data_IF_296274444464
#
_entry.id   IF_296274444464
#
_cell.length_a   1.000
_cell.length_b   1.000
_cell.length_c   1.000
_cell.angle_alpha   90.00
_cell.angle_beta   90.00
_cell.angle_gamma   90.00
#
_symmetry.space_group_name_H-M   'P 1'
#
loop_
_entity.id
_entity.type
_entity.pdbx_description
1 polymer ?
#
# COMPACT_ATOMS: atom_id res chain seq x y z
N UNK A 1 14.39 -57.20 -88.14
CA UNK A 1 14.60 -55.44 -87.77
C UNK A 1 14.71 -55.85 -86.01
N UNK A 2 16.17 -55.80 -85.74
CA UNK A 2 15.86 -55.52 -84.48
C UNK A 2 15.37 -56.13 -83.24
N UNK A 3 16.38 -56.86 -82.17
CA UNK A 3 16.44 -57.11 -81.23
C UNK A 3 16.22 -55.93 -79.89
N UNK A 4 15.82 -56.58 -78.70
CA UNK A 4 16.29 -56.69 -77.41
C UNK A 4 14.93 -56.39 -76.26
N UNK A 5 15.15 -57.97 -75.42
CA UNK A 5 15.62 -57.47 -74.04
C UNK A 5 15.35 -56.43 -72.77
N UNK A 6 14.91 -57.44 -72.01
CA UNK A 6 14.81 -56.65 -70.68
C UNK A 6 15.73 -55.79 -70.28
N UNK A 7 15.13 -54.57 -69.60
CA UNK A 7 15.93 -54.22 -68.10
C UNK A 7 14.88 -53.51 -67.40
N UNK A 8 15.55 -53.70 -65.84
CA UNK A 8 14.61 -53.04 -64.89
C UNK A 8 15.08 -51.89 -64.83
N UNK A 9 14.25 -50.48 -64.36
CA UNK A 9 15.20 -49.41 -63.64
C UNK A 9 13.57 -48.91 -62.64
N UNK A 10 13.89 -48.69 -61.24
CA UNK A 10 14.00 -48.29 -60.50
C UNK A 10 14.54 -46.39 -60.77
N UNK A 11 13.62 -45.92 -59.60
CA UNK A 11 13.27 -44.36 -59.85
C UNK A 11 12.36 -43.76 -59.02
N UNK A 12 13.61 -43.56 -58.06
CA UNK A 12 13.20 -42.75 -56.36
C UNK A 12 12.47 -42.12 -55.82
N UNK A 13 11.36 -42.42 -55.04
CA UNK A 13 11.10 -41.69 -53.80
C UNK A 13 12.13 -40.82 -53.42
N UNK A 14 11.69 -39.66 -53.61
CA UNK A 14 12.44 -38.40 -53.19
C UNK A 14 11.59 -38.35 -51.29
N UNK A 15 12.56 -38.77 -50.74
CA UNK A 15 12.42 -38.49 -49.60
C UNK A 15 12.77 -37.58 -48.80
N UNK A 16 11.85 -36.45 -49.22
CA UNK A 16 12.32 -34.80 -48.58
C UNK A 16 12.44 -35.41 -46.66
N UNK A 17 13.79 -35.20 -46.05
CA UNK A 17 13.79 -34.96 -44.95
C UNK A 17 13.08 -33.77 -44.49
N UNK A 18 12.38 -34.13 -43.87
CA UNK A 18 11.09 -33.21 -42.72
C UNK A 18 12.41 -32.24 -42.25
N UNK A 19 12.83 -31.14 -42.25
CA UNK A 19 13.22 -30.06 -41.57
C UNK A 19 13.18 -30.47 -40.57
N UNK A 20 14.60 -30.14 -39.86
CA UNK A 20 14.53 -30.58 -38.60
C UNK A 20 13.60 -29.26 -37.59
N UNK A 21 12.87 -29.49 -36.67
CA UNK A 21 12.16 -28.68 -35.70
C UNK A 21 13.26 -28.26 -34.68
N UNK A 22 14.27 -27.31 -35.38
CA UNK A 22 15.21 -26.67 -34.74
C UNK A 22 14.92 -24.99 -34.18
N UNK A 23 14.17 -24.53 -35.09
CA UNK A 23 13.64 -23.05 -34.72
C UNK A 23 12.69 -22.97 -33.37
N UNK A 24 12.01 -23.21 -32.73
CA UNK A 24 11.06 -22.87 -31.54
C UNK A 24 12.01 -23.37 -30.19
N UNK A 25 12.72 -24.09 -30.37
CA UNK A 25 13.81 -24.66 -29.10
C UNK A 25 14.74 -23.83 -28.76
N UNK A 26 15.51 -22.82 -29.89
CA UNK A 26 16.80 -22.42 -29.68
C UNK A 26 16.34 -20.80 -29.52
N UNK A 27 14.76 -20.25 -30.04
CA UNK A 27 14.43 -19.08 -29.69
C UNK A 27 13.84 -19.14 -28.10
N UNK A 28 13.34 -20.16 -27.45
CA UNK A 28 13.01 -20.40 -26.32
C UNK A 28 14.13 -19.93 -25.11
N UNK A 29 15.21 -20.82 -26.06
CA UNK A 29 16.88 -20.87 -25.06
C UNK A 29 17.09 -19.77 -25.05
N UNK A 30 17.08 -18.99 -25.73
CA UNK A 30 17.88 -17.21 -26.38
C UNK A 30 16.58 -16.33 -25.63
N UNK A 31 15.60 -16.50 -25.56
CA UNK A 31 14.33 -15.47 -24.84
C UNK A 31 14.70 -15.91 -23.39
N UNK A 32 14.85 -17.01 -22.87
CA UNK A 32 15.09 -17.23 -21.67
C UNK A 32 16.54 -16.62 -20.39
N UNK A 33 17.81 -17.03 -21.43
CA UNK A 33 19.52 -16.31 -21.37
C UNK A 33 18.80 -14.85 -21.22
N UNK A 34 18.37 -13.71 -22.48
CA UNK A 34 17.58 -12.92 -22.49
C UNK A 34 17.21 -12.29 -21.10
N UNK A 35 16.20 -13.26 -20.75
CA UNK A 35 15.28 -12.45 -19.24
C UNK A 35 15.81 -12.76 -18.32
N UNK A 36 17.11 -13.65 -17.99
CA UNK A 36 18.07 -13.59 -17.03
C UNK A 36 18.66 -12.60 -16.75
N UNK A 37 19.35 -12.14 -18.32
CA UNK A 37 20.57 -11.15 -18.20
C UNK A 37 19.89 -9.85 -17.90
N UNK A 38 18.55 -9.64 -18.20
CA UNK A 38 18.01 -8.22 -18.10
C UNK A 38 17.65 -8.06 -16.52
N UNK A 39 17.37 -9.50 -15.96
CA UNK A 39 16.77 -9.05 -14.48
C UNK A 39 18.15 -9.35 -13.52
N UNK A 40 19.27 -10.06 -14.45
CA UNK A 40 20.70 -9.44 -13.61
C UNK A 40 21.39 -8.04 -13.23
N UNK A 41 21.08 -7.69 -14.57
CA UNK A 41 21.13 -6.31 -14.85
C UNK A 41 20.46 -5.04 -14.98
N UNK A 42 19.30 -5.39 -13.61
CA UNK A 42 18.52 -4.57 -13.06
C UNK A 42 17.67 -3.76 -13.73
N UNK A 43 17.58 -4.28 -15.36
CA UNK A 43 16.46 -3.59 -16.36
C UNK A 43 14.81 -3.79 -15.99
N UNK A 44 14.54 -3.71 -14.78
CA UNK A 44 12.67 -4.28 -14.74
C UNK A 44 12.34 -3.58 -15.70
N UNK A 45 12.33 -2.62 -16.20
CA UNK A 45 11.64 -1.83 -16.82
C UNK A 45 11.65 -2.44 -18.41
N UNK A 46 12.48 -2.16 -18.96
CA UNK A 46 12.56 -3.50 -20.02
C UNK A 46 12.30 -5.01 -20.27
N UNK A 47 12.37 -5.46 -19.31
CA UNK A 47 11.99 -6.50 -18.81
C UNK A 47 10.61 -7.06 -18.69
N UNK A 48 10.00 -6.00 -17.82
CA UNK A 48 8.47 -5.86 -17.70
C UNK A 48 8.02 -6.11 -19.36
N UNK A 49 8.37 -4.92 -19.86
CA UNK A 49 7.72 -4.87 -21.59
C UNK A 49 8.23 -6.35 -22.32
N UNK A 50 9.19 -6.95 -22.21
CA UNK A 50 9.45 -8.16 -22.80
C UNK A 50 8.31 -9.05 -22.70
N UNK A 51 8.25 -9.10 -21.06
CA UNK A 51 7.37 -10.69 -20.25
C UNK A 51 5.81 -10.03 -20.62
N UNK A 52 5.28 -8.68 -20.98
CA UNK A 52 4.25 -8.21 -21.34
C UNK A 52 3.77 -9.06 -22.90
N UNK A 53 4.52 -8.98 -23.34
CA UNK A 53 4.11 -9.07 -25.10
C UNK A 53 4.52 -10.36 -24.80
N UNK A 54 5.26 -11.42 -24.51
CA UNK A 54 5.28 -12.74 -24.26
C UNK A 54 3.96 -13.10 -24.08
N UNK A 55 3.55 -13.01 -22.90
CA UNK A 55 2.10 -13.37 -22.36
C UNK A 55 1.63 -13.14 -23.07
N UNK A 56 1.41 -11.63 -23.45
CA UNK A 56 0.12 -11.79 -24.30
C UNK A 56 0.25 -12.40 -25.97
N UNK A 57 1.06 -12.83 -26.16
CA UNK A 57 1.25 -13.43 -27.87
C UNK A 57 1.36 -14.75 -27.58
N UNK A 58 1.64 -15.79 -26.49
CA UNK A 58 1.03 -16.75 -26.15
C UNK A 58 -0.40 -17.15 -26.09
N UNK A 59 -0.69 -18.32 -27.21
CA UNK A 59 -2.05 -18.95 -27.13
C UNK A 59 -2.47 -19.48 -25.90
N UNK A 60 -1.31 -19.69 -25.13
CA UNK A 60 -1.27 -20.56 -23.87
C UNK A 60 -0.32 -19.55 -22.84
N UNK A 61 -0.75 -18.26 -21.54
CA UNK A 61 0.00 -18.29 -21.80
C UNK A 61 0.85 -18.97 -20.51
N UNK A 62 2.28 -18.92 -20.24
CA UNK A 62 3.45 -19.86 -19.12
C UNK A 62 2.96 -19.82 -18.42
N UNK A 63 2.63 -20.13 -17.42
CA UNK A 63 2.66 -19.70 -15.98
C UNK A 63 3.88 -19.25 -15.06
N UNK A 64 5.01 -19.62 -15.40
CA UNK A 64 6.12 -19.11 -15.38
C UNK A 64 6.45 -18.12 -15.37
N UNK A 65 6.17 -17.67 -16.93
CA UNK A 65 6.24 -15.93 -17.65
C UNK A 65 5.04 -15.15 -17.04
N UNK A 66 4.16 -15.80 -16.36
CA UNK A 66 3.03 -14.91 -15.87
C UNK A 66 3.51 -14.59 -14.32
N UNK A 67 3.81 -15.28 -13.86
CA UNK A 67 4.88 -15.45 -12.23
C UNK A 67 5.80 -14.64 -12.56
N UNK A 68 6.88 -14.86 -13.32
CA UNK A 68 7.83 -13.67 -13.74
C UNK A 68 7.60 -12.03 -14.02
N UNK A 69 6.39 -11.94 -14.49
CA UNK A 69 6.43 -10.73 -15.04
C UNK A 69 5.26 -9.88 -13.59
N UNK A 70 4.41 -10.99 -13.12
CA UNK A 70 4.11 -10.64 -11.13
C UNK A 70 4.82 -10.07 -10.63
N UNK A 71 6.66 -10.71 -10.15
CA UNK A 71 7.52 -10.31 -9.35
C UNK A 71 8.36 -8.93 -10.04
N UNK A 72 8.02 -8.77 -11.36
CA UNK A 72 8.87 -7.69 -12.17
C UNK A 72 7.77 -6.76 -11.68
N UNK A 73 6.82 -6.18 -11.64
CA UNK A 73 5.77 -5.43 -11.58
C UNK A 73 5.68 -5.50 -9.81
N UNK A 74 6.10 -6.39 -9.03
CA UNK A 74 6.14 -6.17 -7.66
C UNK A 74 7.20 -5.05 -7.49
N UNK A 75 8.60 -5.49 -8.25
CA UNK A 75 9.84 -4.52 -7.75
C UNK A 75 9.28 -3.06 -8.71
N UNK A 76 8.91 -2.95 -9.93
CA UNK A 76 8.70 -1.80 -10.38
C UNK A 76 7.91 -0.75 -9.58
N UNK A 77 7.04 -1.34 -9.00
CA UNK A 77 5.67 -0.46 -8.35
C UNK A 77 6.58 0.25 -6.91
N UNK A 78 6.98 -1.07 -5.92
CA UNK A 78 7.83 -0.62 -4.95
C UNK A 78 8.74 0.36 -4.99
N UNK A 79 9.60 0.63 -6.49
CA UNK A 79 10.55 1.60 -6.34
C UNK A 79 10.09 2.65 -7.17
N UNK A 80 8.86 2.69 -7.77
CA UNK A 80 8.45 3.99 -8.60
C UNK A 80 7.84 5.15 -7.04
N UNK A 81 8.58 6.22 -7.38
CA UNK A 81 8.54 7.62 -6.62
C UNK A 81 7.44 8.76 -7.40
N UNK A 82 7.21 8.65 -8.63
CA UNK A 82 6.81 9.97 -9.50
C UNK A 82 5.19 9.08 -9.37
N UNK A 83 4.05 10.32 -9.98
CA UNK A 83 2.83 10.16 -10.13
C UNK A 83 2.48 9.12 -11.35
N UNK A 84 3.55 9.78 -12.32
CA UNK A 84 3.48 9.45 -13.75
C UNK A 84 3.36 7.89 -14.08
N UNK A 85 4.62 7.61 -13.33
CA UNK A 85 5.19 6.04 -13.33
C UNK A 85 3.99 5.25 -12.69
N UNK A 86 3.45 5.89 -11.31
CA UNK A 86 2.66 4.93 -10.69
C UNK A 86 1.33 4.53 -11.26
N UNK A 87 0.91 5.44 -12.07
CA UNK A 87 -0.33 5.45 -12.82
C UNK A 87 -0.36 4.79 -14.25
N UNK A 88 1.27 4.88 -14.82
CA UNK A 88 1.43 3.92 -16.06
C UNK A 88 1.14 2.59 -15.49
N UNK A 89 2.17 2.03 -14.29
CA UNK A 89 2.12 1.00 -14.23
C UNK A 89 1.17 0.40 -13.71
N UNK A 90 -0.06 1.20 -12.23
CA UNK A 90 -1.51 0.97 -12.45
C UNK A 90 -1.92 0.14 -13.49
N UNK A 91 -1.75 1.21 -15.11
CA UNK A 91 -2.92 0.76 -15.73
C UNK A 91 -2.21 -0.91 -16.20
N UNK A 92 -0.83 -0.85 -16.43
CA UNK A 92 -0.52 -2.00 -16.92
C UNK A 92 -0.11 -3.08 -15.93
N UNK A 93 -0.19 -3.18 -14.68
CA UNK A 93 -1.50 -3.94 -13.63
C UNK A 93 -2.67 -4.44 -13.55
N UNK A 94 -3.18 -3.57 -13.56
CA UNK A 94 -4.46 -3.82 -13.90
C UNK A 94 -5.21 -4.55 -15.24
N UNK A 95 -4.67 -4.40 -16.06
CA UNK A 95 -5.03 -4.90 -17.36
C UNK A 95 -4.25 -6.29 -17.56
N UNK A 96 -3.06 -6.34 -16.81
CA UNK A 96 -2.70 -8.03 -16.39
C UNK A 96 -3.54 -8.75 -15.69
N UNK A 97 -3.80 -8.28 -14.53
CA UNK A 97 -4.90 -8.80 -13.71
C UNK A 97 -6.13 -9.33 -13.93
N UNK A 98 -6.57 -8.68 -14.76
CA UNK A 98 -8.00 -8.86 -14.93
C UNK A 98 -7.89 -9.87 -16.79
N UNK A 99 -6.94 -10.25 -16.96
CA UNK A 99 -6.98 -11.04 -18.75
C UNK A 99 -6.34 -12.45 -18.25
N UNK A 100 -5.12 -12.49 -17.15
CA UNK A 100 -4.67 -13.74 -16.49
C UNK A 100 -4.72 -14.19 -15.18
N UNK A 101 -4.93 -15.25 -15.05
CA UNK A 101 -4.87 -15.89 -13.77
C UNK A 101 -3.06 -15.51 -12.88
N UNK A 102 -3.05 -14.82 -12.02
CA UNK A 102 -2.13 -14.39 -12.04
C UNK A 102 -1.99 -15.05 -10.41
N UNK A 103 -0.38 -15.48 -10.43
CA UNK A 103 -0.13 -15.85 -9.06
C UNK A 103 0.32 -14.66 -8.50
N UNK A 104 -0.05 -15.09 -6.72
CA UNK A 104 0.08 -13.95 -5.89
C UNK A 104 -0.44 -11.87 -6.29
N UNK A 105 -1.51 -12.40 -7.06
CA UNK A 105 -2.53 -11.24 -7.08
C UNK A 105 -2.77 -10.55 -6.32
N UNK A 106 -3.31 -10.93 -5.04
CA UNK A 106 -3.31 -10.05 -3.94
C UNK A 106 -2.04 -9.20 -3.42
N UNK A 107 -0.81 -9.86 -3.51
CA UNK A 107 0.42 -8.90 -3.02
C UNK A 107 0.30 -7.98 -4.35
N UNK A 108 0.28 -7.88 -5.21
CA UNK A 108 0.02 -7.07 -6.48
C UNK A 108 -0.56 -5.73 -6.01
N UNK A 109 -1.69 -6.14 -5.55
CA UNK A 109 -3.06 -5.19 -5.35
C UNK A 109 -2.67 -4.57 -4.20
N UNK A 110 -1.88 -5.13 -3.32
CA UNK A 110 -1.59 -4.32 -2.04
C UNK A 110 -0.92 -3.65 -2.09
N UNK A 111 0.23 -4.09 -3.49
CA UNK A 111 1.41 -3.10 -3.73
C UNK A 111 1.09 -1.52 -4.11
N UNK A 112 -0.06 -2.11 -5.05
CA UNK A 112 -0.93 -0.90 -5.64
C UNK A 112 -1.33 -0.07 -4.67
N UNK A 113 -1.94 -0.56 -3.85
CA UNK A 113 -2.45 0.60 -2.75
C UNK A 113 -1.72 1.13 -2.05
N UNK A 114 -0.49 0.48 -1.98
CA UNK A 114 0.70 1.06 -0.53
C UNK A 114 1.38 2.11 -1.79
N UNK A 115 1.29 1.87 -3.36
CA UNK A 115 1.96 2.93 -3.82
C UNK A 115 0.85 4.55 -4.09
N UNK A 116 -0.47 4.17 -4.04
CA UNK A 116 -1.58 5.33 -4.41
C UNK A 116 -1.40 6.06 -2.47
N UNK A 117 -0.96 5.37 -1.75
CA UNK A 117 -0.89 5.99 -0.37
C UNK A 117 0.20 6.73 0.05
N UNK A 118 1.36 6.45 -0.65
CA UNK A 118 2.40 7.05 -0.94
C UNK A 118 2.45 8.36 -1.32
N UNK A 119 1.96 8.14 -2.91
CA UNK A 119 2.11 9.51 -3.70
C UNK A 119 0.20 10.26 -3.28
N UNK A 120 -0.68 9.70 -2.10
CA UNK A 120 -1.15 10.81 -1.22
C UNK A 120 -0.66 11.43 -0.61
N UNK A 121 0.15 10.55 -0.03
CA UNK A 121 0.92 11.11 1.52
C UNK A 121 1.44 12.28 0.96
N UNK A 122 2.10 12.80 -0.13
CA UNK A 122 2.78 14.01 -0.34
C UNK A 122 1.74 15.21 -0.74
N UNK A 123 0.44 14.97 -1.41
CA UNK A 123 -0.19 15.50 -1.26
C UNK A 123 -0.70 16.38 0.18
N UNK A 124 -0.96 14.82 0.85
CA UNK A 124 -1.16 15.10 2.40
C UNK A 124 0.30 16.26 3.34
N UNK A 125 1.09 15.89 2.66
CA UNK A 125 2.08 16.91 3.24
C UNK A 125 2.39 18.28 2.77
N UNK A 126 1.89 18.39 1.55
CA UNK A 126 1.47 19.54 0.87
C UNK A 126 0.32 20.45 1.43
N UNK A 127 -0.50 19.97 2.14
CA UNK A 127 -2.03 20.17 2.86
C UNK A 127 -1.10 20.97 3.95
N UNK A 128 -0.55 19.84 4.72
CA UNK A 128 0.14 20.16 6.66
C UNK A 128 0.97 21.21 6.28
N UNK A 129 1.78 21.71 5.23
CA UNK A 129 2.67 22.84 5.02
C UNK A 129 2.32 23.96 4.70
N UNK A 130 0.99 24.44 4.46
CA UNK A 130 0.19 25.47 4.01
C UNK A 130 0.42 25.65 2.24
N UNK A 131 0.86 24.74 1.36
CA UNK A 131 1.30 25.20 0.46
C UNK A 131 0.53 24.49 -0.88
N UNK A 132 -0.98 23.76 -0.50
CA UNK A 132 -1.74 22.97 -1.47
C UNK A 132 -2.86 24.22 -1.64
N UNK A 133 -3.65 24.34 -2.53
CA UNK A 133 -4.85 25.03 -2.51
C UNK A 133 -6.15 23.92 -2.56
N UNK A 134 -7.27 24.82 -2.48
CA UNK A 134 -8.40 24.03 -2.72
C UNK A 134 -8.53 22.49 -3.98
N UNK A 135 -8.00 22.71 -5.29
CA UNK A 135 -7.67 21.90 -5.88
C UNK A 135 -6.83 20.51 -5.34
N UNK A 136 -6.05 20.94 -4.83
CA UNK A 136 -4.90 20.10 -4.40
C UNK A 136 -5.39 19.60 -3.38
N UNK A 137 -6.13 19.97 -2.43
CA UNK A 137 -7.10 19.00 -1.40
C UNK A 137 -7.79 18.27 -1.90
N UNK A 138 -8.90 18.90 -2.69
CA UNK A 138 -9.80 17.70 -3.59
C UNK A 138 -9.02 17.05 -4.42
N UNK A 139 -8.49 17.05 -4.76
CA UNK A 139 -7.28 15.69 -5.89
C UNK A 139 -6.82 14.64 -4.63
N UNK A 140 -6.19 15.23 -3.63
CA UNK A 140 -5.98 14.71 -2.65
C UNK A 140 -7.24 13.36 -2.03
N UNK A 141 -7.93 14.29 -1.77
CA UNK A 141 -9.05 13.15 -1.29
C UNK A 141 -9.67 12.35 -2.37
N UNK A 142 -9.93 12.91 -3.59
CA UNK A 142 -10.11 12.01 -4.64
C UNK A 142 -9.06 10.84 -4.50
N UNK A 143 -7.78 11.01 -4.35
CA UNK A 143 -6.83 9.83 -4.67
C UNK A 143 -7.04 8.98 -3.22
N UNK A 144 -7.01 9.66 -2.24
CA UNK A 144 -7.27 8.54 -0.90
C UNK A 144 -8.93 8.20 -1.21
N UNK A 145 -9.94 8.32 -1.51
CA UNK A 145 -11.20 7.29 -1.75
C UNK A 145 -10.79 6.76 -2.74
N UNK A 146 -10.15 6.55 -3.94
CA UNK A 146 -10.52 5.59 -4.53
C UNK A 146 -9.20 4.93 -4.25
N UNK A 147 -8.36 4.95 -3.82
CA UNK A 147 -6.95 4.04 -3.27
C UNK A 147 -7.83 2.86 -2.09
N UNK A 148 -8.96 3.82 -1.13
CA UNK A 148 -9.62 3.43 0.52
C UNK A 148 -10.87 2.26 -0.63
N UNK A 149 -11.64 2.63 -1.85
CA UNK A 149 -12.49 1.94 -2.35
C UNK A 149 -11.43 0.22 -2.99
N UNK A 150 -10.42 0.37 -3.59
CA UNK A 150 -9.90 -0.25 -4.03
C UNK A 150 -9.14 -1.51 -2.88
N UNK A 151 -8.71 -0.84 -1.68
CA UNK A 151 -8.50 -1.42 -0.37
C UNK A 151 -9.49 -2.10 0.53
N UNK A 152 -10.64 -1.39 0.22
CA UNK A 152 -12.50 -2.10 0.80
C UNK A 152 -12.55 -3.41 0.32
N UNK A 153 -12.35 -3.33 -1.30
CA UNK A 153 -12.78 -4.50 -2.36
C UNK A 153 -11.85 -5.51 -2.19
N UNK A 154 -10.41 -5.86 -1.84
CA UNK A 154 -9.37 -5.96 -1.30
C UNK A 154 -9.09 -7.14 -0.30
N UNK A 155 -9.67 -6.17 0.91
CA UNK A 155 -10.30 -6.42 2.00
C UNK A 155 -11.14 -7.47 2.59
N UNK A 156 -12.17 -7.59 1.79
CA UNK A 156 -13.10 -8.72 1.68
C UNK A 156 -13.07 -9.58 1.09
N UNK A 157 -12.52 -9.16 -0.31
CA UNK A 157 -11.55 -10.53 -0.91
C UNK A 157 -11.16 -11.72 -0.58
N UNK A 158 -10.09 -10.59 0.62
CA UNK A 158 -9.09 -11.59 1.21
C UNK A 158 -9.56 -12.68 2.44
N UNK A 159 -10.68 -12.01 3.02
CA UNK A 159 -11.35 -12.50 4.16
C UNK A 159 -12.04 -13.49 3.84
N UNK A 160 -12.99 -13.21 2.77
CA UNK A 160 -13.48 -14.35 1.84
C UNK A 160 -12.83 -15.52 1.56
N UNK A 161 -11.29 -15.55 1.20
CA UNK A 161 -10.22 -16.28 0.62
C UNK A 161 -10.14 -17.33 1.70
N UNK A 162 -9.18 -16.49 2.48
CA UNK A 162 -8.78 -17.05 4.17
C UNK A 162 -9.91 -18.28 4.84
N UNK A 163 -11.11 -17.78 4.82
CA UNK A 163 -12.21 -18.57 5.24
C UNK A 163 -12.97 -19.45 4.57
N UNK A 164 -12.79 -19.27 2.99
CA UNK A 164 -12.57 -20.57 2.09
C UNK A 164 -11.73 -21.41 2.55
N UNK A 165 -10.29 -20.86 2.89
CA UNK A 165 -9.49 -21.95 2.89
C UNK A 165 -9.39 -22.55 3.88
N UNK A 166 -9.99 -21.93 5.11
CA UNK A 166 -10.23 -22.67 6.47
C UNK A 166 -11.04 -23.94 6.23
N UNK A 167 -12.48 -23.83 5.64
CA UNK A 167 -13.18 -24.84 5.38
C UNK A 167 -12.49 -26.14 4.67
N UNK A 168 -11.88 -25.48 3.61
CA UNK A 168 -11.31 -26.65 2.70
C UNK A 168 -9.99 -27.31 3.63
N UNK A 169 -9.07 -26.75 4.55
CA UNK A 169 -8.60 -27.34 4.82
C UNK A 169 -8.73 -28.30 6.11
N UNK A 170 -10.21 -27.77 6.40
CA UNK A 170 -10.51 -28.69 7.71
C UNK A 170 -11.19 -30.44 7.17
N UNK A 171 -10.98 -30.64 5.59
CA UNK A 171 -11.98 -31.90 4.75
C UNK A 171 -10.22 -32.58 4.16
N UNK A 172 -9.53 -32.15 4.52
CA UNK A 172 -7.92 -32.77 3.47
C UNK A 172 -7.15 -33.24 4.59
N UNK A 173 -5.95 -34.15 3.96
CA UNK A 173 -5.10 -34.66 4.50
C UNK A 173 -4.01 -33.70 5.53
N UNK A 174 -3.47 -34.58 6.08
CA UNK A 174 -2.42 -33.87 7.04
C UNK A 174 -0.89 -32.85 6.23
N UNK A 175 -0.68 -33.71 5.15
CA UNK A 175 0.14 -32.54 4.18
C UNK A 175 -0.50 -31.35 3.63
N UNK A 176 -1.62 -32.02 3.00
CA UNK A 176 -2.29 -30.69 2.60
C UNK A 176 -2.81 -29.43 3.61
N UNK A 177 -3.38 -29.71 4.80
CA UNK A 177 -3.48 -28.70 5.89
C UNK A 177 -2.72 -27.77 6.05
N UNK A 178 -1.25 -28.46 6.07
CA UNK A 178 0.43 -27.67 6.20
C UNK A 178 0.40 -26.81 5.07
N UNK A 179 -0.01 -27.26 3.78
CA UNK A 179 0.25 -26.03 2.76
C UNK A 179 -0.79 -25.36 3.08
N UNK A 180 -2.28 -25.53 3.29
CA UNK A 180 -3.22 -24.31 3.41
C UNK A 180 -3.19 -23.88 5.00
N UNK A 181 -2.10 -24.08 5.74
CA UNK A 181 -1.97 -23.47 7.05
C UNK A 181 -1.14 -22.40 6.40
N UNK A 182 -0.21 -22.39 5.82
CA UNK A 182 0.69 -21.71 4.90
C UNK A 182 0.47 -20.85 4.39
N UNK A 183 0.07 -20.90 3.14
CA UNK A 183 -0.96 -19.88 2.49
C UNK A 183 -2.31 -19.20 3.08
N UNK A 184 -2.65 -19.52 4.05
CA UNK A 184 -3.71 -19.22 5.44
C UNK A 184 -2.89 -17.73 6.01
N UNK A 185 -1.67 -17.95 6.67
CA UNK A 185 -0.83 -16.63 7.37
C UNK A 185 -0.55 -16.20 6.49
N UNK A 186 0.14 -16.28 4.76
CA UNK A 186 0.97 -15.40 4.10
C UNK A 186 -0.33 -14.46 3.66
N UNK A 187 -2.05 -15.04 3.59
CA UNK A 187 -3.30 -14.28 3.16
C UNK A 187 -3.46 -13.34 4.40
N UNK A 188 -3.09 -13.66 5.74
CA UNK A 188 -3.24 -13.04 6.91
C UNK A 188 -2.51 -11.81 7.12
N UNK A 189 -0.93 -11.97 6.86
CA UNK A 189 -0.38 -10.94 6.76
C UNK A 189 -0.91 -9.84 5.98
N UNK A 190 -1.22 -9.93 4.25
CA UNK A 190 -1.64 -9.34 3.62
C UNK A 190 -3.07 -8.59 3.66
N UNK A 191 -4.12 -9.11 4.68
CA UNK A 191 -5.14 -8.80 5.21
C UNK A 191 -4.55 -7.87 6.53
N UNK A 192 -3.66 -8.15 6.90
CA UNK A 192 -3.23 -6.88 7.25
C UNK A 192 -2.69 -6.06 7.48
N UNK A 193 -1.83 -6.09 6.27
CA UNK A 193 -1.21 -4.75 5.51
C UNK A 193 -2.54 -4.03 4.71
N UNK A 194 -3.75 -4.84 4.30
CA UNK A 194 -4.99 -3.96 3.88
C UNK A 194 -5.22 -3.28 4.70
N UNK A 195 -5.37 -3.94 6.13
CA UNK A 195 -6.42 -3.11 7.21
C UNK A 195 -5.54 -1.81 7.38
N UNK A 196 -4.07 -1.86 7.63
CA UNK A 196 -3.29 -0.68 7.91
C UNK A 196 -3.45 0.33 6.91
N UNK A 197 -3.41 -0.34 5.62
CA UNK A 197 -3.56 0.95 4.52
C UNK A 197 -4.58 2.11 4.91
N UNK A 198 -6.13 0.63 5.07
CA UNK A 198 -7.40 1.35 4.73
C UNK A 198 -7.56 2.49 6.14
N UNK A 199 -6.78 2.04 7.20
CA UNK A 199 -7.00 3.02 8.67
C UNK A 199 -6.35 4.02 8.22
N UNK A 200 -5.50 4.37 7.55
CA UNK A 200 -4.43 5.68 7.39
C UNK A 200 -5.27 6.44 6.26
N UNK A 201 -5.95 6.05 5.17
CA UNK A 201 -6.58 6.37 4.33
C UNK A 201 -7.55 7.20 4.49
N UNK A 202 -8.56 6.03 5.99
CA UNK A 202 -9.66 7.19 6.40
C UNK A 202 -9.24 7.73 7.53
N UNK A 203 -7.90 7.93 8.13
CA UNK A 203 -7.50 8.72 9.13
C UNK A 203 -7.13 10.24 8.16
N UNK A 204 -6.49 10.20 7.07
CA UNK A 204 -6.29 11.40 5.98
C UNK A 204 -7.47 12.10 5.89
N UNK A 205 -8.80 11.45 5.21
CA UNK A 205 -10.01 11.48 4.96
C UNK A 205 -10.73 12.26 6.02
N UNK A 206 -10.48 11.87 7.22
CA UNK A 206 -11.01 12.01 7.98
C UNK A 206 -10.62 13.83 9.00
N UNK A 207 -8.95 14.02 8.89
CA UNK A 207 -8.14 14.80 8.99
C UNK A 207 -8.72 16.35 8.00
N UNK A 208 -8.80 15.87 6.14
CA UNK A 208 -8.95 16.68 5.57
C UNK A 208 -9.64 17.20 5.69
N UNK A 209 -11.36 16.48 6.06
CA UNK A 209 -12.68 16.86 6.33
C UNK A 209 -13.11 17.10 7.78
N UNK A 210 -12.04 17.80 8.33
CA UNK A 210 -11.99 18.02 9.69
C UNK A 210 -12.71 19.55 10.11
N UNK A 211 -14.12 19.29 11.08
CA UNK A 211 -14.68 20.91 11.25
C UNK A 211 -13.62 21.82 12.07
N UNK A 212 -13.27 23.11 11.51
CA UNK A 212 -11.98 24.05 11.72
C UNK A 212 -12.63 24.69 13.38
N UNK A 213 -14.07 24.56 13.33
CA UNK A 213 -14.52 25.14 14.39
C UNK A 213 -14.67 24.82 15.49
N UNK A 214 -14.50 25.03 17.02
CA UNK A 214 -14.88 24.58 18.26
C UNK A 214 -16.33 24.68 18.67
N UNK A 215 -17.15 24.95 17.75
CA UNK A 215 -18.90 25.07 17.99
C UNK A 215 -19.26 23.61 18.60
N UNK A 216 -19.55 23.67 19.27
CA UNK A 216 -20.27 22.29 20.31
C UNK A 216 -20.44 21.05 19.24
N UNK A 217 -20.06 20.02 18.76
CA UNK A 217 -19.78 19.04 17.82
C UNK A 217 -21.06 18.41 18.08
N UNK A 218 -22.21 18.46 17.00
CA UNK A 218 -23.18 17.51 17.18
C UNK A 218 -22.86 15.63 17.45
N UNK A 219 -22.92 15.42 18.32
CA UNK A 219 -22.56 14.37 18.67
C UNK A 219 -23.59 13.37 17.32
N UNK A 220 -24.50 13.51 17.12
CA UNK A 220 -25.10 13.24 15.61
C UNK A 220 -24.50 13.18 13.90
N UNK A 221 -22.74 14.00 14.18
CA UNK A 221 -22.38 14.61 12.87
C UNK A 221 -21.71 13.28 12.50
N UNK A 222 -21.92 12.93 11.41
CA UNK A 222 -21.43 11.58 10.73
C UNK A 222 -19.71 11.76 10.90
N UNK A 223 -18.57 12.77 10.89
CA UNK A 223 -17.41 12.89 11.12
C UNK A 223 -17.30 12.55 12.23
N UNK A 224 -17.49 13.06 13.36
CA UNK A 224 -17.38 11.95 14.59
C UNK A 224 -18.23 10.70 14.99
N UNK A 225 -18.45 10.45 13.77
CA UNK A 225 -18.93 8.46 13.97
C UNK A 225 -17.69 7.90 13.07
N UNK A 226 -17.05 8.61 11.89
CA UNK A 226 -15.99 7.87 11.29
C UNK A 226 -14.53 8.45 12.08
N UNK A 227 -14.76 8.74 13.13
CA UNK A 227 -13.89 9.22 13.95
C UNK A 227 -13.75 7.81 14.80
N UNK A 228 -14.61 7.40 15.42
CA UNK A 228 -14.95 6.38 16.47
C UNK A 228 -15.05 5.07 15.68
N UNK A 229 -15.64 5.05 14.39
CA UNK A 229 -15.12 3.53 13.90
C UNK A 229 -13.49 3.73 13.67
N UNK A 230 -12.84 4.49 12.83
CA UNK A 230 -11.17 5.10 12.94
C UNK A 230 -10.32 4.30 14.52
N UNK A 231 -11.22 4.33 15.57
CA UNK A 231 -10.42 4.12 16.89
C UNK A 231 -10.68 2.72 16.84
N UNK A 232 -12.08 2.34 16.69
CA UNK A 232 -12.53 0.82 16.80
C UNK A 232 -11.04 -0.07 15.72
N UNK A 233 -10.88 0.50 14.61
CA UNK A 233 -9.95 -0.01 13.33
C UNK A 233 -8.56 0.33 14.08
N UNK A 234 -8.07 1.53 14.78
CA UNK A 234 -6.90 1.34 15.07
C UNK A 234 -6.58 -0.19 16.33
N UNK A 235 -7.72 -0.13 17.04
CA UNK A 235 -8.08 -1.20 18.33
C UNK A 235 -7.49 -2.55 17.79
N UNK A 236 -7.84 -2.62 16.66
CA UNK A 236 -7.82 -4.18 16.32
C UNK A 236 -6.55 -4.45 15.52
N UNK A 237 -6.32 -3.01 15.05
CA UNK A 237 -4.39 -3.47 14.60
C UNK A 237 -3.40 -3.60 15.61
N UNK A 238 -3.65 -3.19 17.13
CA UNK A 238 -3.17 -2.98 18.09
C UNK A 238 -2.79 -4.72 19.14
N UNK A 239 -3.94 -5.33 17.79
CA UNK A 239 -3.98 -6.95 18.49
C UNK A 239 -4.20 -6.97 20.44
N UNK A 240 -4.72 -6.06 20.80
CA UNK A 240 -4.95 -6.32 22.55
C UNK A 240 -5.79 -7.13 23.08
N UNK A 241 -6.64 -7.47 22.22
CA UNK A 241 -7.58 -8.65 22.12
C UNK A 241 -9.05 -7.93 22.78
N UNK A 242 -8.79 -6.18 22.84
CA UNK A 242 -10.27 -4.84 23.30
C UNK A 242 -10.30 -4.47 22.33
N UNK A 243 -12.20 -4.27 22.16
CA UNK A 243 -12.19 -3.38 21.08
C UNK A 243 -12.01 -1.74 21.60
N UNK A 244 -11.72 -0.87 22.49
CA UNK A 244 -10.97 -0.24 22.70
C UNK A 244 -10.20 -0.44 23.66
N UNK A 245 -8.96 -0.34 23.04
CA UNK A 245 -7.97 -0.43 23.30
C UNK A 245 -7.32 0.47 24.77
N UNK A 246 -6.49 0.80 25.65
CA UNK A 246 -5.98 1.93 25.88
C UNK A 246 -4.64 1.68 25.94
N UNK A 247 -3.57 2.94 26.37
CA UNK A 247 -2.03 3.01 26.06
C UNK A 247 -1.50 1.90 26.81
N UNK A 248 -2.16 1.61 28.04
CA UNK A 248 -1.92 0.29 29.56
C UNK A 248 -1.85 -1.09 28.33
N UNK A 249 -2.57 -1.21 27.46
CA UNK A 249 -3.14 -2.02 26.71
C UNK A 249 -1.93 -2.84 25.70
N UNK A 250 -0.69 -2.04 25.26
CA UNK A 250 -0.37 -1.81 24.00
C UNK A 250 1.14 -2.99 25.22
N UNK A 251 1.76 -3.51 23.56
CA UNK A 251 2.73 -4.41 24.29
C UNK A 251 3.72 -3.77 24.08
N UNK A 252 5.09 -3.51 25.01
CA UNK A 252 5.94 -2.77 24.72
C UNK A 252 6.71 -2.99 23.80
N UNK A 253 7.17 -4.78 23.65
CA UNK A 253 7.74 -5.71 22.79
C UNK A 253 7.38 -5.02 21.33
N UNK A 254 6.78 -5.07 20.91
CA UNK A 254 6.43 -4.62 19.65
C UNK A 254 6.42 -3.17 19.03
N UNK A 255 6.84 -2.40 20.15
CA UNK A 255 6.95 -0.47 19.15
C UNK A 255 8.36 -0.63 18.76
N UNK A 256 8.95 -1.84 18.69
CA UNK A 256 10.24 -1.51 17.75
C UNK A 256 9.64 -1.69 16.27
N UNK A 257 8.41 -2.35 15.79
CA UNK A 257 8.19 -2.92 14.62
C UNK A 257 6.95 -1.76 14.31
N UNK A 258 7.36 -1.50 12.95
CA UNK A 258 6.86 -0.71 11.76
C UNK A 258 5.23 -0.43 12.07
N UNK A 259 4.81 -0.75 11.53
CA UNK A 259 3.24 -0.97 11.45
C UNK A 259 2.53 -0.69 13.18
N UNK A 260 3.21 -1.68 14.07
CA UNK A 260 2.69 -1.17 15.28
C UNK A 260 2.87 0.23 16.00
N UNK A 261 4.23 0.84 15.84
CA UNK A 261 4.44 1.97 16.42
C UNK A 261 3.49 3.06 15.47
N UNK A 262 3.64 2.49 14.04
CA UNK A 262 2.43 3.38 13.10
C UNK A 262 1.14 3.65 13.70
N UNK A 263 0.46 2.50 14.09
CA UNK A 263 -1.09 2.25 14.58
C UNK A 263 -1.64 2.70 15.91
N UNK A 264 -0.09 2.39 16.71
CA UNK A 264 -0.29 3.85 18.30
C UNK A 264 0.05 5.12 17.62
N UNK A 265 0.66 5.64 16.67
CA UNK A 265 0.23 6.46 16.16
C UNK A 265 -0.80 7.45 15.74
N UNK A 266 -1.12 6.86 14.78
CA UNK A 266 -2.92 6.63 14.08
C UNK A 266 -3.83 6.41 15.06
N UNK A 267 -4.07 5.65 16.24
CA UNK A 267 -4.81 5.77 17.52
C UNK A 267 -4.72 7.39 18.10
N UNK A 268 -3.30 7.85 18.50
CA UNK A 268 -3.06 9.14 18.87
C UNK A 268 -3.73 10.17 18.69
N UNK A 269 -3.27 10.28 17.08
CA UNK A 269 -4.32 11.20 16.15
C UNK A 269 -5.21 11.15 16.08
N UNK A 270 -6.35 10.11 15.99
CA UNK A 270 -7.55 9.73 15.51
C UNK A 270 -8.24 10.52 17.13
N UNK A 271 -7.37 10.09 17.83
CA UNK A 271 -7.77 10.25 19.58
C UNK A 271 -8.36 12.01 19.76
N UNK A 272 -7.19 12.63 19.49
CA UNK A 272 -6.92 14.19 19.11
C UNK A 272 -7.67 14.49 18.77
N UNK A 273 -8.23 14.12 17.35
CA UNK A 273 -8.90 14.96 16.52
C UNK A 273 -10.79 14.44 17.09
N UNK A 274 -10.72 13.56 18.03
CA UNK A 274 -12.35 12.84 18.11
C UNK A 274 -12.55 13.48 19.28
N UNK A 275 -11.43 14.04 20.60
CA UNK A 275 -11.76 14.28 21.77
C UNK A 275 -11.11 15.51 22.06
N UNK A 276 -9.99 15.12 22.77
CA UNK A 276 -8.62 16.31 23.16
C UNK A 276 -7.40 15.87 22.46
N UNK A 277 -6.33 16.79 23.07
CA UNK A 277 -4.96 16.27 23.34
C UNK A 277 -4.53 15.44 24.57
N UNK A 278 -5.98 15.97 25.54
CA UNK A 278 -5.63 15.01 26.75
C UNK A 278 -5.53 13.73 26.62
N UNK A 279 -6.63 12.96 26.56
CA UNK A 279 -6.75 11.80 25.74
C UNK A 279 -6.01 11.43 24.90
N UNK A 280 -5.18 11.99 24.37
CA UNK A 280 -4.27 11.17 23.49
C UNK A 280 -2.69 11.28 23.99
N UNK A 281 -2.44 12.16 25.17
CA UNK A 281 -1.57 12.39 25.29
C UNK A 281 -0.40 11.11 26.21
N UNK A 282 -1.64 9.87 26.34
CA UNK A 282 -1.14 8.53 27.12
C UNK A 282 -0.26 7.82 25.70
N UNK A 283 -0.86 8.18 24.64
CA UNK A 283 -0.78 7.22 23.58
C UNK A 283 0.70 7.83 22.86
N UNK A 284 0.54 9.34 22.92
CA UNK A 284 1.98 9.76 22.58
C UNK A 284 3.30 9.49 23.34
N UNK A 285 2.44 9.36 24.45
CA UNK A 285 4.16 9.05 25.95
C UNK A 285 4.76 7.59 25.37
N UNK A 286 3.53 6.66 24.65
CA UNK A 286 4.36 5.00 24.25
C UNK A 286 5.51 5.24 23.19
N UNK A 287 5.46 6.44 22.32
CA UNK A 287 5.99 6.86 20.79
C UNK A 287 7.16 7.26 21.49
N UNK A 288 7.36 7.66 23.17
CA UNK A 288 8.65 8.64 23.29
C UNK A 288 9.40 7.59 24.09
N UNK A 289 9.43 6.29 24.29
CA UNK A 289 9.93 4.92 24.97
C UNK A 289 10.90 4.35 24.19
N UNK A 290 11.95 4.28 25.15
CA UNK A 290 13.18 3.75 24.35
C UNK A 290 12.72 2.09 23.26
N UNK A 291 13.21 2.07 22.04
CA UNK A 291 12.87 1.00 21.09
C UNK A 291 11.85 1.23 20.37
N UNK A 292 10.79 2.29 20.35
CA UNK A 292 10.31 2.83 19.41
C UNK A 292 11.02 2.62 18.15
N UNK A 293 10.02 1.78 17.17
CA UNK A 293 10.65 2.10 15.49
C UNK A 293 11.46 3.59 15.05
N UNK A 294 12.25 3.45 14.37
CA UNK A 294 13.49 4.17 14.15
C UNK A 294 13.09 5.66 13.28
N UNK A 295 12.13 5.27 12.28
CA UNK A 295 11.12 6.07 11.62
C UNK A 295 9.74 7.38 12.36
N UNK A 296 9.70 6.92 14.23
CA UNK A 296 8.92 7.10 14.61
C UNK A 296 9.43 7.95 16.28
N UNK A 297 11.40 8.05 16.50
CA UNK A 297 11.80 8.01 17.32
C UNK A 297 11.68 9.71 17.84
N UNK A 298 11.59 10.30 16.95
CA UNK A 298 11.17 11.93 17.05
C UNK A 298 9.79 12.16 16.69
N UNK A 299 8.60 11.41 17.06
CA UNK A 299 7.58 11.73 17.50
C UNK A 299 7.06 13.30 17.53
N UNK A 300 8.27 14.13 17.95
CA UNK A 300 7.75 15.64 18.21
C UNK A 300 7.14 16.38 17.56
N UNK A 301 7.73 16.43 15.85
CA UNK A 301 6.47 16.73 15.05
C UNK A 301 5.41 16.83 15.01
N UNK A 302 5.05 15.13 15.14
CA UNK A 302 3.20 14.81 15.03
C UNK A 302 2.67 14.62 15.57
N UNK A 303 3.37 15.10 17.74
CA UNK A 303 2.49 15.67 18.72
C UNK A 303 2.09 17.14 18.34
N UNK A 304 3.24 18.20 17.64
CA UNK A 304 3.00 19.60 17.30
C UNK A 304 1.84 19.35 15.87
N UNK A 305 1.97 18.94 15.28
CA UNK A 305 0.35 18.72 14.51
C UNK A 305 -0.80 18.34 14.93
N UNK A 306 -0.78 17.37 16.15
CA UNK A 306 -1.85 16.96 17.04
C UNK A 306 -2.73 18.29 17.68
N UNK A 307 -1.04 19.35 18.15
CA UNK A 307 -1.61 20.25 18.76
C UNK A 307 -2.70 21.28 18.22
N UNK A 308 -1.98 21.57 16.74
CA UNK A 308 -2.39 22.17 15.66
C UNK A 308 -3.72 21.95 15.48
N UNK A 309 -4.02 20.48 14.99
CA UNK A 309 -5.17 20.13 14.26
C UNK A 309 -5.75 20.13 15.64
N UNK A 310 -6.07 20.55 16.79
CA UNK A 310 -7.21 20.67 17.84
C UNK A 310 -7.32 21.70 18.25
N UNK A 311 -6.96 22.61 17.81
CA UNK A 311 -6.83 24.45 17.96
C UNK A 311 -5.79 24.37 19.16
N UNK A 312 -4.95 23.81 19.89
CA UNK A 312 -4.26 23.98 21.33
C UNK A 312 -3.17 24.92 21.09
N UNK A 313 -3.45 25.72 20.27
CA UNK A 313 -2.54 26.72 19.84
C UNK A 313 -1.22 27.28 20.98
N UNK A 314 -1.61 27.85 22.55
CA UNK A 314 -1.24 28.29 23.13
C UNK A 314 -0.14 27.24 23.83
N UNK A 315 -0.80 25.92 23.63
CA UNK A 315 0.48 24.54 23.69
C UNK A 315 1.25 24.71 22.65
N UNK A 316 0.73 24.63 21.37
CA UNK A 316 1.57 24.79 20.48
C UNK A 316 3.04 25.88 20.47
N UNK A 317 2.43 26.89 20.80
CA UNK A 317 3.51 27.93 20.93
C UNK A 317 4.32 27.34 21.97
N UNK A 318 3.64 26.94 23.25
CA UNK A 318 5.09 26.59 24.09
C UNK A 318 5.79 25.32 23.59
N UNK A 319 4.98 24.40 23.01
CA UNK A 319 6.33 23.63 22.77
C UNK A 319 6.90 23.77 22.00
N UNK A 320 6.37 24.79 20.77
CA UNK A 320 7.66 25.49 19.69
C UNK A 320 8.88 26.73 20.23
N UNK A 321 8.72 27.55 21.59
CA UNK A 321 9.67 27.85 21.89
C UNK A 321 10.13 27.16 22.87
N UNK A 322 10.10 25.96 23.27
CA UNK A 322 10.96 25.02 24.04
C UNK A 322 11.81 24.44 23.05
N UNK A 323 11.64 24.16 21.71
CA UNK A 323 12.24 23.51 20.73
C UNK A 323 13.25 24.16 19.67
N UNK A 324 13.90 24.71 20.14
CA UNK A 324 15.25 25.92 19.22
C UNK A 324 15.82 25.27 18.16
N UNK A 325 15.83 23.90 18.03
CA UNK A 325 16.50 23.19 16.85
C UNK A 325 15.54 22.76 16.00
N UNK A 326 13.98 22.88 16.20
CA UNK A 326 13.01 22.07 15.74
C UNK A 326 12.32 23.05 13.96
N UNK A 327 13.09 24.09 14.12
CA UNK A 327 12.67 25.67 13.57
C UNK A 327 12.83 25.20 11.47
N UNK A 328 13.97 24.66 12.17
CA UNK A 328 14.01 24.33 10.20
C UNK A 328 13.46 23.01 9.60
N UNK A 329 12.70 22.56 10.94
CA UNK A 329 11.65 21.41 9.85
C UNK A 329 11.00 22.01 8.73
N UNK A 330 10.58 21.58 7.78
CA UNK A 330 9.30 22.24 6.62
C UNK A 330 7.94 21.52 7.24
N UNK A 331 7.95 20.43 8.42
CA UNK A 331 6.64 20.35 8.80
C UNK A 331 6.52 21.23 10.12
N UNK A 332 7.25 21.33 11.00
CA UNK A 332 6.74 22.82 11.87
C UNK A 332 7.05 23.85 11.47
N UNK A 333 7.82 24.60 10.32
CA UNK A 333 6.77 25.85 10.11
C UNK A 333 5.61 25.49 9.28
N UNK A 334 5.30 24.56 8.34
CA UNK A 334 4.23 24.26 8.16
C UNK A 334 3.09 24.50 9.10
N UNK A 335 3.34 23.50 10.30
CA UNK A 335 2.18 23.05 11.59
C UNK A 335 2.04 24.78 11.50
N UNK A 336 2.85 25.62 12.19
CA UNK A 336 3.11 27.57 12.56
C UNK A 336 2.08 28.13 11.43
N UNK A 337 2.35 28.09 9.95
CA UNK A 337 1.52 29.04 9.05
C UNK A 337 0.15 28.65 8.98
N UNK A 338 -0.67 27.12 8.84
CA UNK A 338 -1.50 26.75 9.47
C UNK A 338 -2.17 27.07 10.93
N UNK A 339 -1.15 27.15 12.05
CA UNK A 339 -2.11 27.74 13.02
C UNK A 339 -2.50 28.63 12.85
N UNK A 340 -1.84 29.98 12.06
CA UNK A 340 -1.90 30.98 12.03
C UNK A 340 -3.18 31.49 11.35
N UNK A 341 -3.48 30.96 10.31
CA UNK A 341 -4.72 31.04 8.98
C UNK A 341 -6.20 30.06 9.92
N UNK A 342 -5.48 29.18 10.50
CA UNK A 342 -7.23 28.33 11.38
C UNK A 342 -7.37 29.41 12.70
N UNK A 343 -6.29 30.02 12.93
CA UNK A 343 -6.65 30.54 14.49
C UNK A 343 -7.38 32.25 13.68
N UNK A 344 -6.60 32.71 12.89
CA UNK A 344 -7.15 34.70 12.01
C UNK A 344 -9.00 33.80 11.75
N UNK A 345 -9.01 32.61 11.29
CA UNK A 345 -10.57 32.67 11.17
C UNK A 345 -11.54 31.48 12.22
N UNK A 346 -10.80 32.28 13.19
CA UNK A 346 -11.63 32.22 14.97
C UNK A 346 -11.85 33.03 15.61
N UNK A 347 -12.85 32.94 15.99
CA UNK A 347 -13.17 34.90 16.34
C UNK A 347 -12.64 34.50 17.99
N UNK A 348 -12.16 33.85 18.85
CA UNK A 348 -11.70 33.75 19.74
C UNK A 348 -9.94 33.35 19.83
N UNK A 349 -9.76 33.32 18.90
CA UNK A 349 -8.12 33.38 18.64
C UNK A 349 -7.36 34.48 19.37
N UNK A 350 -6.49 34.16 19.93
CA UNK A 350 -5.30 34.97 20.63
C UNK A 350 -4.29 35.04 19.22
N UNK A 351 -4.08 36.34 19.09
CA UNK A 351 -2.73 36.81 18.46
C UNK A 351 -1.27 36.13 18.36
N UNK A 352 -1.42 35.01 17.00
CA UNK A 352 -0.12 34.23 17.29
C UNK A 352 1.18 34.48 17.09
#
# INVERSE_FOLDING_TARGET
MIALLTFSQSGYAVWLPSAPIADDTEKADESAALTEWLTQAGLDEILAVMLDEQVRKATTSSPTAIARLSDTYLRLIRVALDEDRVANLRVRIEKFLSRDRVPDQFKLQIALGRADYRMALRGIERLRQGQANNDDKARTSASLLHSLESLDQLFDQLKKRIEEMRVLAAGVDEQQRITFAAEIDDDSDLLIEAKFLRAWCRYWLLWIDRPLSTAKQNPASPWLRQASELVAAWSDLLETGKSLSEPSDCSIDLLSEQYYAQSILGMALTKALLSDLAVADGWFALLKQSGVWEGLSDSSDWYLQALVDTGSYDRARTFLAKSSETLNCSSVVGAAVRAVEESSNNPNAIEF
#
